data_IF_217548504769
#
_entry.id   IF_217548504769
#
_cell.length_a   1.000
_cell.length_b   1.000
_cell.length_c   1.000
_cell.angle_alpha   90.00
_cell.angle_beta   90.00
_cell.angle_gamma   90.00
#
_symmetry.space_group_name_H-M   'P 1'
#
loop_
_entity.id
_entity.type
_entity.pdbx_description
1 polymer ?
#
# COMPACT_ATOMS: atom_id res chain seq x y z
N UNK A 1 1.19 -42.42 -41.79
CA UNK A 1 0.51 -42.16 -40.93
C UNK A 1 0.03 -41.01 -40.64
N UNK A 2 -1.55 -40.70 -40.82
CA UNK A 2 -2.14 -39.47 -39.92
C UNK A 2 -1.81 -39.56 -39.14
N UNK A 3 -1.27 -38.94 -38.57
CA UNK A 3 -0.80 -38.86 -36.99
C UNK A 3 -2.28 -37.68 -36.30
N UNK A 4 -2.57 -38.39 -35.51
CA UNK A 4 -3.91 -37.79 -34.74
C UNK A 4 -3.72 -36.64 -34.27
N UNK A 5 -4.43 -35.88 -34.80
CA UNK A 5 -4.23 -34.44 -34.33
C UNK A 5 -4.39 -34.02 -33.19
N UNK A 6 -5.36 -34.86 -32.00
CA UNK A 6 -5.43 -34.61 -30.83
C UNK A 6 -4.20 -35.29 -29.65
N UNK A 7 -3.69 -36.40 -30.64
CA UNK A 7 -2.55 -36.73 -30.17
C UNK A 7 -1.29 -35.49 -30.02
N UNK A 8 -1.44 -35.18 -31.07
CA UNK A 8 -0.31 -33.54 -31.49
C UNK A 8 -0.92 -32.60 -30.65
N UNK A 9 -1.96 -32.24 -30.58
CA UNK A 9 -2.13 -31.31 -29.71
C UNK A 9 -1.75 -31.39 -28.19
N UNK A 10 -1.37 -32.90 -27.74
CA UNK A 10 -1.23 -32.79 -26.42
C UNK A 10 0.16 -33.59 -26.25
N UNK A 11 1.06 -33.39 -27.30
CA UNK A 11 2.66 -33.45 -27.76
C UNK A 11 3.26 -32.17 -27.50
N UNK A 12 4.13 -31.97 -26.65
CA UNK A 12 5.11 -30.90 -26.44
C UNK A 12 5.29 -30.10 -27.80
N UNK A 13 6.18 -31.08 -28.80
CA UNK A 13 6.66 -30.22 -29.84
C UNK A 13 5.73 -30.18 -30.91
N UNK A 14 4.74 -30.73 -31.08
CA UNK A 14 4.03 -30.75 -32.00
C UNK A 14 2.85 -29.97 -31.50
N UNK A 15 2.05 -29.31 -30.36
CA UNK A 15 1.94 -28.61 -29.97
C UNK A 15 2.30 -27.25 -30.38
N UNK A 16 3.49 -26.90 -30.50
CA UNK A 16 4.27 -25.43 -30.53
C UNK A 16 3.87 -25.57 -31.94
N UNK A 17 4.43 -26.88 -33.10
CA UNK A 17 4.21 -26.42 -34.40
C UNK A 17 2.72 -26.37 -34.70
N UNK A 18 2.32 -26.79 -34.36
CA UNK A 18 0.39 -26.72 -34.96
C UNK A 18 0.26 -24.88 -34.27
N UNK A 19 0.58 -24.39 -32.87
CA UNK A 19 0.49 -22.65 -32.69
C UNK A 19 1.25 -21.96 -33.46
N UNK A 20 2.54 -22.85 -34.16
CA UNK A 20 2.98 -21.47 -35.11
C UNK A 20 2.41 -21.45 -36.84
N UNK A 21 2.27 -22.91 -36.56
CA UNK A 21 1.45 -22.98 -38.39
C UNK A 21 -0.06 -22.13 -38.45
N UNK A 22 -0.87 -22.25 -37.00
CA UNK A 22 -1.86 -21.07 -37.17
C UNK A 22 -1.89 -20.20 -37.50
N UNK A 23 -0.68 -19.41 -37.08
CA UNK A 23 -0.50 -18.12 -37.48
C UNK A 23 -0.65 -17.47 -38.68
N UNK A 24 0.20 -18.32 -39.82
CA UNK A 24 -0.29 -18.69 -41.04
C UNK A 24 -0.68 -19.23 -41.54
N UNK A 25 -1.73 -20.03 -41.23
CA UNK A 25 -2.65 -20.77 -41.50
C UNK A 25 -3.96 -19.61 -42.44
N UNK A 26 -4.52 -20.45 -43.78
CA UNK A 26 -6.01 -19.77 -44.08
C UNK A 26 -7.35 -20.00 -42.78
N UNK A 27 -8.20 -19.10 -43.01
CA UNK A 27 -9.13 -19.17 -42.74
C UNK A 27 -9.85 -20.49 -43.04
N UNK A 28 -9.43 -21.62 -43.76
CA UNK A 28 -10.52 -23.12 -44.02
C UNK A 28 -9.72 -23.91 -43.07
N UNK A 29 -8.07 -23.56 -43.34
CA UNK A 29 -7.68 -24.20 -42.87
C UNK A 29 -7.46 -24.29 -41.21
N UNK A 30 -7.92 -23.19 -40.63
CA UNK A 30 -8.10 -23.06 -39.50
C UNK A 30 -9.47 -23.78 -39.16
N UNK A 31 -10.42 -23.32 -39.68
CA UNK A 31 -11.84 -24.20 -39.91
C UNK A 31 -11.96 -25.80 -39.60
N UNK A 32 -10.90 -26.34 -40.77
CA UNK A 32 -10.81 -27.81 -40.53
C UNK A 32 -9.93 -28.31 -39.13
N UNK A 33 -8.69 -27.37 -38.79
CA UNK A 33 -8.20 -27.90 -37.42
C UNK A 33 -9.24 -27.46 -36.33
N UNK A 34 -10.58 -26.62 -36.26
CA UNK A 34 -11.25 -26.58 -35.31
C UNK A 34 -12.23 -27.77 -35.17
N UNK A 35 -12.69 -27.96 -36.47
CA UNK A 35 -13.76 -29.09 -36.71
C UNK A 35 -13.18 -30.07 -35.84
N UNK A 36 -11.69 -30.87 -35.99
CA UNK A 36 -11.25 -31.97 -35.50
C UNK A 36 -11.28 -31.75 -34.23
N UNK A 37 -10.85 -30.58 -33.02
CA UNK A 37 -10.30 -30.81 -32.04
C UNK A 37 -11.74 -30.15 -31.44
N UNK A 38 -12.76 -29.75 -31.70
CA UNK A 38 -14.00 -29.46 -30.95
C UNK A 38 -14.35 -30.11 -29.93
N UNK A 39 -14.79 -31.53 -30.15
CA UNK A 39 -15.22 -32.08 -29.39
C UNK A 39 -14.52 -32.64 -28.03
N UNK A 40 -12.62 -32.70 -28.47
CA UNK A 40 -11.99 -32.43 -27.35
C UNK A 40 -11.72 -31.61 -26.74
N UNK A 41 -12.21 -30.43 -26.87
CA UNK A 41 -11.57 -29.06 -26.83
C UNK A 41 -11.38 -28.71 -25.15
N UNK A 42 -12.44 -29.47 -24.13
CA UNK A 42 -12.50 -29.16 -23.16
C UNK A 42 -11.49 -30.25 -22.10
N UNK A 43 -10.69 -31.45 -23.01
CA UNK A 43 -10.17 -31.90 -22.45
C UNK A 43 -8.69 -31.35 -22.93
N UNK A 44 -8.25 -30.52 -23.99
CA UNK A 44 -7.26 -29.84 -24.43
C UNK A 44 -7.03 -28.45 -23.08
N UNK A 45 -8.53 -27.62 -23.22
CA UNK A 45 -8.26 -26.83 -22.43
C UNK A 45 -7.40 -27.40 -20.70
N UNK A 46 -7.68 -28.55 -20.15
CA UNK A 46 -7.26 -28.96 -18.81
C UNK A 46 -5.87 -29.71 -19.35
N UNK A 47 -5.40 -29.69 -20.61
CA UNK A 47 -3.82 -30.30 -21.02
C UNK A 47 -2.73 -29.39 -20.74
N UNK A 48 -1.59 -30.11 -20.27
CA UNK A 48 -0.55 -28.74 -20.36
C UNK A 48 0.38 -28.64 -21.51
N UNK A 49 -0.04 -29.04 -22.76
CA UNK A 49 0.08 -28.57 -24.09
C UNK A 49 -1.04 -28.48 -25.01
N UNK A 50 -2.10 -28.89 -24.96
CA UNK A 50 -3.08 -28.77 -25.52
C UNK A 50 -3.84 -27.43 -25.09
N UNK A 51 -3.96 -26.34 -23.63
CA UNK A 51 -4.55 -25.39 -23.72
C UNK A 51 -3.95 -24.08 -24.59
N UNK A 52 -2.75 -24.54 -24.44
CA UNK A 52 -2.05 -23.60 -25.48
C UNK A 52 -2.81 -23.81 -27.16
N UNK A 53 -3.19 -24.49 -27.76
CA UNK A 53 -3.56 -24.17 -29.05
C UNK A 53 -5.23 -23.95 -28.86
N UNK A 54 -6.05 -24.44 -27.66
CA UNK A 54 -7.10 -23.49 -27.42
C UNK A 54 -6.99 -22.38 -27.27
N UNK A 55 -6.04 -21.60 -26.98
CA UNK A 55 -5.50 -19.85 -26.88
C UNK A 55 -5.43 -19.42 -28.11
N UNK A 56 -5.18 -20.76 -29.17
CA UNK A 56 -4.57 -19.87 -30.21
C UNK A 56 -6.03 -19.42 -30.97
N UNK A 57 -7.01 -20.00 -31.01
CA UNK A 57 -8.17 -19.87 -31.16
C UNK A 57 -9.33 -18.53 -30.49
N UNK A 58 -8.95 -18.22 -29.46
CA UNK A 58 -9.26 -16.88 -28.99
C UNK A 58 -8.39 -15.88 -29.23
N UNK A 59 -7.31 -15.64 -29.72
CA UNK A 59 -6.41 -15.07 -30.17
C UNK A 59 -7.01 -13.86 -30.93
N UNK A 60 -7.32 -12.78 -31.11
CA UNK A 60 -7.33 -12.03 -31.71
C UNK A 60 -6.80 -11.74 -32.58
N UNK A 61 -6.85 -11.61 -34.35
CA UNK A 61 -5.55 -11.55 -35.14
C UNK A 61 -4.56 -10.38 -35.11
N UNK A 62 -3.57 -10.86 -34.85
CA UNK A 62 -2.52 -9.52 -34.41
C UNK A 62 -2.04 -8.87 -36.03
N UNK A 63 -2.02 -7.32 -35.94
CA UNK A 63 -1.68 -5.93 -36.90
C UNK A 63 -0.22 -6.56 -36.95
N UNK A 64 0.67 -7.65 -38.03
CA UNK A 64 1.98 -7.52 -37.95
C UNK A 64 2.32 -6.02 -39.09
N UNK A 65 2.86 -5.18 -38.46
CA UNK A 65 3.64 -4.52 -39.51
C UNK A 65 5.02 -5.05 -40.03
N UNK A 66 4.98 -5.52 -41.14
CA UNK A 66 6.55 -5.73 -42.37
C UNK A 66 6.49 -4.73 -42.67
N UNK A 67 7.51 -4.50 -42.93
CA UNK A 67 8.05 -2.91 -44.19
C UNK A 67 6.99 -3.02 -44.87
N UNK A 68 6.00 -1.67 -45.34
CA UNK A 68 5.18 -1.24 -46.60
C UNK A 68 4.62 -1.75 -46.16
N UNK A 69 3.69 -3.08 -45.73
CA UNK A 69 2.39 -3.95 -46.07
C UNK A 69 1.83 -4.31 -45.18
N UNK A 70 0.49 -3.21 -44.40
CA UNK A 70 -0.15 -3.80 -43.09
C UNK A 70 -0.79 -4.98 -44.23
N UNK A 71 -0.75 -6.19 -42.96
CA UNK A 71 -1.42 -7.64 -43.74
C UNK A 71 -2.19 -7.98 -42.24
N UNK A 72 -3.18 -7.58 -42.40
CA UNK A 72 -3.79 -8.42 -41.18
C UNK A 72 -3.94 -9.89 -40.71
N UNK A 73 -3.10 -10.18 -39.45
CA UNK A 73 -2.79 -12.05 -39.42
C UNK A 73 -4.78 -12.09 -38.96
N UNK A 74 -5.36 -12.90 -39.27
CA UNK A 74 -6.76 -13.09 -38.21
C UNK A 74 -6.39 -14.14 -37.73
N UNK A 75 -6.13 -14.51 -36.64
CA UNK A 75 -6.26 -15.64 -35.79
C UNK A 75 -7.48 -15.52 -34.88
N UNK A 76 -8.17 -16.33 -34.53
CA UNK A 76 -9.59 -16.95 -33.93
C UNK A 76 -10.81 -16.24 -34.98
N UNK A 77 -11.29 -16.97 -35.70
CA UNK A 77 -12.47 -16.39 -36.48
C UNK A 77 -13.63 -16.05 -35.07
N UNK A 78 -14.61 -15.42 -35.10
CA UNK A 78 -15.65 -15.09 -34.16
C UNK A 78 -16.46 -16.52 -33.91
N UNK A 79 -17.04 -17.54 -34.57
CA UNK A 79 -17.73 -18.26 -34.57
C UNK A 79 -17.01 -19.49 -33.82
N UNK A 80 -15.70 -19.19 -33.79
CA UNK A 80 -15.13 -20.22 -32.63
C UNK A 80 -14.81 -19.55 -31.14
N UNK A 81 -14.85 -18.64 -31.74
CA UNK A 81 -14.64 -18.18 -29.86
C UNK A 81 -16.35 -17.92 -29.25
N UNK A 82 -17.24 -18.46 -29.60
CA UNK A 82 -18.76 -17.89 -29.46
C UNK A 82 -19.07 -19.56 -29.28
N UNK A 83 -18.13 -20.52 -30.42
CA UNK A 83 -18.50 -21.97 -29.85
C UNK A 83 -17.26 -22.61 -28.30
N UNK A 84 -16.41 -22.08 -28.74
CA UNK A 84 -15.26 -22.33 -27.41
C UNK A 84 -16.01 -21.35 -26.32
N UNK A 85 -16.62 -20.59 -26.47
CA UNK A 85 -17.47 -19.63 -25.31
C UNK A 85 -19.11 -20.75 -24.26
N UNK A 86 -19.25 -21.57 -25.68
CA UNK A 86 -20.35 -22.48 -25.61
C UNK A 86 -19.78 -23.92 -24.29
N UNK A 87 -18.68 -24.51 -25.03
CA UNK A 87 -18.24 -25.28 -24.10
C UNK A 87 -18.13 -24.53 -22.33
N UNK A 88 -17.47 -23.29 -22.64
CA UNK A 88 -17.10 -23.08 -21.09
C UNK A 88 -18.03 -22.98 -20.11
N UNK A 89 -19.16 -23.04 -20.41
CA UNK A 89 -20.63 -22.65 -20.13
C UNK A 89 -20.85 -24.16 -18.68
N UNK A 90 -21.22 -23.69 -17.43
CA UNK A 90 -20.96 -24.53 -16.51
C UNK A 90 -19.62 -25.41 -16.18
N UNK A 91 -18.47 -25.28 -16.83
CA UNK A 91 -17.48 -25.75 -16.67
C UNK A 91 -16.13 -24.28 -16.17
N UNK A 92 -16.85 -22.50 -15.68
CA UNK A 92 -16.07 -21.95 -15.84
C UNK A 92 -15.20 -21.97 -14.41
N UNK A 93 -16.19 -22.62 -13.04
CA UNK A 93 -15.50 -23.12 -11.87
C UNK A 93 -14.06 -23.11 -12.26
N UNK A 94 -14.35 -24.73 -12.70
CA UNK A 94 -13.52 -25.99 -12.53
C UNK A 94 -12.69 -25.84 -13.65
N UNK A 95 -12.65 -24.82 -14.77
CA UNK A 95 -11.52 -24.45 -15.80
C UNK A 95 -10.91 -23.47 -14.59
N UNK A 96 -11.13 -22.58 -14.19
CA UNK A 96 -10.50 -21.41 -13.19
C UNK A 96 -9.49 -22.28 -12.04
N UNK A 97 -10.17 -23.16 -11.48
CA UNK A 97 -9.29 -24.19 -10.03
C UNK A 97 -8.40 -24.82 -10.97
N UNK A 98 -8.22 -24.78 -12.40
CA UNK A 98 -7.16 -25.85 -12.86
C UNK A 98 -6.17 -25.02 -13.48
N UNK A 99 -4.90 -26.01 -12.97
CA UNK A 99 -3.71 -25.33 -13.46
C UNK A 99 -3.18 -24.69 -15.15
N UNK A 100 -3.75 -25.44 -16.15
CA UNK A 100 -3.81 -25.39 -17.24
C UNK A 100 -5.28 -24.38 -17.83
N UNK A 101 -6.45 -24.84 -17.47
CA UNK A 101 -7.77 -24.51 -17.68
C UNK A 101 -8.07 -22.78 -17.48
N UNK A 102 -7.38 -22.37 -15.88
CA UNK A 102 -7.27 -20.75 -15.64
C UNK A 102 -6.71 -20.04 -16.69
N UNK A 103 -5.64 -20.80 -17.74
CA UNK A 103 -4.82 -19.99 -18.98
C UNK A 103 -5.90 -19.81 -19.72
N UNK A 104 -6.75 -20.47 -20.36
CA UNK A 104 -7.96 -20.76 -21.31
C UNK A 104 -8.85 -19.71 -20.99
N UNK A 105 -9.78 -19.82 -19.49
CA UNK A 105 -10.60 -19.03 -18.42
C UNK A 105 -9.65 -17.35 -18.87
N UNK A 106 -8.41 -17.00 -18.44
CA UNK A 106 -7.65 -15.87 -19.40
C UNK A 106 -7.91 -15.53 -20.09
N UNK A 107 -7.64 -15.72 -21.02
CA UNK A 107 -7.65 -15.84 -22.25
C UNK A 107 -8.74 -15.50 -23.29
N UNK A 108 -10.13 -16.06 -22.76
CA UNK A 108 -10.99 -16.13 -23.11
C UNK A 108 -11.47 -14.82 -22.70
N UNK A 109 -11.45 -14.02 -21.12
CA UNK A 109 -11.75 -13.22 -20.16
C UNK A 109 -10.85 -12.11 -21.02
N UNK A 110 -9.43 -11.87 -21.68
CA UNK A 110 -8.80 -10.99 -22.45
C UNK A 110 -9.91 -10.72 -23.89
N UNK A 111 -9.86 -11.77 -24.73
CA UNK A 111 -10.02 -11.76 -26.12
C UNK A 111 -11.66 -11.36 -26.32
N UNK A 112 -12.43 -12.28 -25.46
CA UNK A 112 -14.10 -11.48 -25.17
C UNK A 112 -14.52 -9.66 -25.27
N UNK A 113 -13.33 -9.21 -24.92
CA UNK A 113 -13.95 -8.03 -23.71
C UNK A 113 -14.78 -6.95 -25.45
N UNK A 114 -14.94 -7.48 -26.36
CA UNK A 114 -16.10 -6.89 -27.44
C UNK A 114 -17.12 -7.45 -27.61
N UNK A 115 -17.05 -8.57 -26.84
CA UNK A 115 -19.00 -9.08 -26.37
C UNK A 115 -19.12 -9.69 -24.82
N UNK A 116 -19.90 -8.34 -24.41
CA UNK A 116 -19.73 -7.80 -23.08
C UNK A 116 -20.58 -8.94 -22.55
N UNK A 117 -21.74 -9.43 -23.12
CA UNK A 117 -22.39 -10.73 -22.72
C UNK A 117 -21.82 -11.69 -22.46
N UNK A 118 -21.22 -12.43 -23.83
CA UNK A 118 -19.92 -13.41 -23.13
C UNK A 118 -19.35 -13.63 -22.04
N UNK A 119 -18.63 -12.15 -22.16
CA UNK A 119 -17.77 -12.09 -20.72
C UNK A 119 -18.18 -12.04 -19.55
N UNK A 120 -19.65 -11.57 -19.27
CA UNK A 120 -20.27 -11.21 -18.43
C UNK A 120 -21.23 -12.95 -17.59
N UNK A 121 -21.42 -13.20 -18.94
CA UNK A 121 -21.58 -15.40 -18.74
C UNK A 121 -20.43 -16.18 -17.90
N UNK A 122 -19.33 -15.47 -18.35
CA UNK A 122 -18.26 -16.26 -17.85
C UNK A 122 -17.93 -15.82 -16.12
N UNK A 123 -18.27 -14.43 -16.05
CA UNK A 123 -18.22 -13.74 -14.52
C UNK A 123 -18.93 -14.25 -13.56
N UNK A 124 -20.50 -14.12 -14.29
CA UNK A 124 -21.44 -14.57 -13.05
C UNK A 124 -21.34 -15.93 -12.88
N UNK A 125 -20.59 -17.06 -13.21
CA UNK A 125 -20.84 -18.57 -13.06
C UNK A 125 -19.41 -18.38 -11.95
N UNK A 126 -19.02 -17.40 -11.66
CA UNK A 126 -17.79 -17.69 -10.47
C UNK A 126 -18.31 -16.14 -9.67
N UNK A 127 -19.64 -15.75 -9.68
CA UNK A 127 -19.58 -13.96 -8.61
C UNK A 127 -20.08 -14.86 -7.52
N UNK A 128 -20.47 -15.74 -7.33
CA UNK A 128 -20.90 -16.56 -5.76
C UNK A 128 -19.42 -17.23 -5.19
N UNK A 129 -18.78 -17.47 -6.15
CA UNK A 129 -17.67 -18.13 -5.83
C UNK A 129 -15.86 -17.78 -5.80
N UNK A 130 -16.29 -16.54 -5.27
CA UNK A 130 -14.95 -15.31 -5.33
C UNK A 130 -13.89 -15.86 -4.81
N UNK A 131 -14.49 -16.30 -3.13
CA UNK A 131 -14.05 -16.61 -2.19
C UNK A 131 -12.91 -17.63 -2.09
N UNK A 132 -13.52 -18.52 -3.24
CA UNK A 132 -13.02 -20.54 -3.73
C UNK A 132 -11.95 -19.53 -4.51
N UNK A 133 -12.01 -19.16 -5.68
CA UNK A 133 -11.06 -18.69 -6.83
C UNK A 133 -10.08 -18.04 -5.87
N UNK A 134 -9.83 -16.72 -4.87
CA UNK A 134 -9.00 -15.89 -4.23
C UNK A 134 -8.27 -17.09 -3.42
N UNK A 135 -8.87 -18.20 -2.82
CA UNK A 135 -8.16 -18.86 -1.91
C UNK A 135 -7.26 -20.21 -3.00
N UNK A 136 -7.39 -19.89 -4.11
CA UNK A 136 -7.21 -20.91 -5.23
C UNK A 136 -5.79 -20.15 -5.99
N UNK A 137 -4.89 -21.35 -5.70
CA UNK A 137 -3.46 -20.73 -6.62
C UNK A 137 -3.83 -20.48 -8.07
N UNK A 138 -4.52 -20.83 -8.88
CA UNK A 138 -4.73 -20.64 -10.23
C UNK A 138 -6.34 -19.95 -10.40
N UNK A 139 -7.02 -20.17 -9.46
CA UNK A 139 -8.45 -19.04 -9.50
C UNK A 139 -8.40 -17.66 -9.22
N UNK A 140 -7.27 -17.54 -8.16
CA UNK A 140 -6.68 -16.37 -7.78
C UNK A 140 -6.11 -15.27 -9.35
N UNK A 141 -5.88 -15.90 -10.43
CA UNK A 141 -5.51 -15.29 -11.81
C UNK A 141 -6.57 -15.00 -12.59
N UNK A 142 -7.45 -15.62 -12.41
CA UNK A 142 -8.98 -15.63 -12.87
C UNK A 142 -9.44 -14.42 -12.55
N UNK A 143 -9.60 -14.34 -11.04
CA UNK A 143 -10.18 -13.04 -10.30
C UNK A 143 -9.99 -11.98 -11.01
N UNK A 144 -8.12 -11.86 -10.75
CA UNK A 144 -7.56 -10.76 -11.06
C UNK A 144 -7.51 -10.12 -12.35
N UNK A 145 -7.97 -11.18 -13.62
CA UNK A 145 -8.42 -11.45 -14.65
C UNK A 145 -9.46 -10.16 -15.25
N UNK A 146 -10.78 -10.81 -14.30
CA UNK A 146 -11.92 -10.25 -14.14
C UNK A 146 -12.05 -8.71 -14.02
N UNK A 147 -11.50 -9.06 -12.98
CA UNK A 147 -10.99 -6.97 -12.69
C UNK A 147 -10.45 -5.92 -13.42
N UNK A 148 -9.73 -6.82 -14.10
CA UNK A 148 -8.76 -6.20 -15.52
C UNK A 148 -9.56 -5.89 -16.64
N UNK A 149 -10.68 -7.22 -17.27
CA UNK A 149 -11.29 -6.78 -18.02
C UNK A 149 -12.62 -6.32 -17.86
N UNK A 150 -13.01 -6.14 -16.97
CA UNK A 150 -14.72 -5.40 -16.64
C UNK A 150 -14.37 -3.64 -16.51
N UNK A 151 -14.39 -3.39 -17.81
CA UNK A 151 -14.55 -2.07 -18.14
C UNK A 151 -15.97 -1.51 -18.27
N UNK A 152 -16.90 -2.34 -17.86
CA UNK A 152 -18.29 -1.87 -18.64
C UNK A 152 -19.34 -2.29 -17.30
N UNK A 153 -19.03 -3.33 -16.77
CA UNK A 153 -20.21 -3.51 -15.05
C UNK A 153 -19.91 -2.81 -14.35
N UNK A 154 -20.23 -2.42 -13.80
CA UNK A 154 -20.50 -1.33 -12.29
C UNK A 154 -20.74 -2.25 -11.25
N UNK A 155 -22.11 -2.81 -11.48
CA UNK A 155 -22.19 -3.16 -10.38
C UNK A 155 -21.48 -4.61 -10.05
N UNK A 156 -20.86 -5.61 -10.90
CA UNK A 156 -20.33 -7.52 -10.50
C UNK A 156 -18.89 -6.57 -9.86
N UNK A 157 -18.32 -5.58 -10.51
CA UNK A 157 -16.96 -5.20 -9.69
C UNK A 157 -17.54 -4.62 -8.14
N UNK A 158 -19.01 -3.50 -8.33
CA UNK A 158 -18.82 -3.82 -6.90
C UNK A 158 -19.32 -4.82 -5.77
N UNK A 159 -20.15 -5.87 -6.30
CA UNK A 159 -20.21 -7.09 -5.56
C UNK A 159 -18.99 -8.13 -5.37
N UNK A 160 -18.49 -7.43 -6.52
CA UNK A 160 -16.65 -8.87 -5.80
C UNK A 160 -15.75 -7.65 -4.71
N UNK A 161 -15.68 -6.28 -4.97
CA UNK A 161 -15.16 -5.91 -3.66
C UNK A 161 -16.21 -5.66 -2.25
N UNK A 162 -17.11 -5.69 -2.67
CA UNK A 162 -17.91 -5.88 -1.53
C UNK A 162 -17.57 -7.11 -0.47
N UNK A 163 -17.82 -8.19 -1.42
CA UNK A 163 -17.42 -9.60 -0.81
C UNK A 163 -15.92 -10.08 -0.71
N UNK A 164 -15.08 -8.99 -0.86
CA UNK A 164 -13.42 -9.26 -0.77
C UNK A 164 -13.19 -8.13 0.59
N UNK A 165 -14.04 -6.62 0.53
CA UNK A 165 -14.18 -6.41 2.01
C UNK A 165 -14.98 -6.91 3.01
N UNK A 166 -15.63 -7.47 2.62
CA UNK A 166 -16.52 -7.95 4.33
C UNK A 166 -15.59 -9.04 4.57
N UNK A 167 -15.58 -9.71 4.00
CA UNK A 167 -14.54 -10.71 4.07
C UNK A 167 -13.24 -10.86 4.53
N UNK A 168 -12.71 -9.36 4.65
CA UNK A 168 -11.74 -9.41 5.53
C UNK A 168 -10.96 -10.02 6.66
N UNK A 169 -11.75 -9.82 7.91
CA UNK A 169 -11.74 -10.17 9.29
C UNK A 169 -11.54 -11.52 9.00
N UNK A 170 -11.96 -12.55 8.73
CA UNK A 170 -12.44 -13.75 8.25
C UNK A 170 -10.43 -14.19 8.09
N UNK A 171 -10.43 -13.64 6.70
CA UNK A 171 -8.77 -14.03 5.96
C UNK A 171 -7.73 -12.86 6.75
N UNK A 172 -7.86 -12.39 8.01
CA UNK A 172 -6.78 -11.39 8.18
C UNK A 172 -5.73 -11.88 8.64
N UNK A 173 -5.52 -13.68 8.40
CA UNK A 173 -4.77 -14.20 9.05
C UNK A 173 -3.68 -14.88 8.11
N UNK A 174 -4.61 -15.12 6.57
CA UNK A 174 -4.28 -16.04 5.64
C UNK A 174 -3.68 -15.10 4.39
N UNK A 175 -1.89 -15.43 4.16
CA UNK A 175 -1.32 -14.61 3.31
C UNK A 175 -1.82 -14.49 1.38
N UNK A 176 -2.52 -15.66 1.18
CA UNK A 176 -3.01 -15.56 -0.25
C UNK A 176 -4.13 -14.75 -0.16
N UNK A 177 -5.27 -14.95 0.30
CA UNK A 177 -6.38 -14.12 0.33
C UNK A 177 -5.83 -12.48 0.93
N UNK A 178 -5.41 -12.24 1.54
CA UNK A 178 -4.86 -10.73 1.82
C UNK A 178 -4.10 -10.08 0.55
N UNK A 179 -3.10 -11.13 0.20
CA UNK A 179 -2.44 -10.31 -0.96
C UNK A 179 -3.02 -10.05 -1.96
N UNK A 180 -4.07 -11.10 -2.62
CA UNK A 180 -5.04 -10.54 -3.75
C UNK A 180 -6.06 -9.43 -3.03
N UNK A 181 -6.66 -9.77 -1.73
CA UNK A 181 -7.52 -8.20 -1.73
C UNK A 181 -6.68 -7.13 -1.59
N UNK A 182 -5.21 -6.97 -0.84
CA UNK A 182 -4.58 -5.59 -1.54
C UNK A 182 -4.70 -5.37 -3.06
N UNK A 183 -4.14 -6.60 -3.16
CA UNK A 183 -3.95 -6.40 -5.43
C UNK A 183 -5.16 -5.72 -5.86
N UNK A 184 -6.33 -6.39 -5.66
CA UNK A 184 -7.47 -6.36 -6.42
C UNK A 184 -8.43 -4.78 -5.81
N UNK A 185 -7.85 -4.30 -4.29
CA UNK A 185 -8.88 -2.92 -4.17
C UNK A 185 -7.68 -1.76 -4.68
N UNK A 186 -6.22 -2.17 -4.58
CA UNK A 186 -5.40 -1.31 -5.13
C UNK A 186 -5.74 -0.70 -6.45
N UNK A 187 -5.89 -1.61 -7.31
CA UNK A 187 -6.46 -2.02 -8.86
C UNK A 187 -7.53 -1.23 -9.11
N UNK A 188 -8.40 -1.48 -8.22
CA UNK A 188 -10.38 -0.90 -8.61
C UNK A 188 -9.83 0.86 -8.11
N UNK A 189 -9.03 0.93 -7.37
CA UNK A 189 -8.95 2.51 -6.68
C UNK A 189 -8.00 3.27 -7.64
N UNK A 190 -7.27 2.40 -8.30
CA UNK A 190 -6.20 2.84 -9.46
C UNK A 190 -6.98 3.19 -10.82
N UNK A 191 -7.69 1.88 -11.15
CA UNK A 191 -8.80 2.02 -12.43
C UNK A 191 -9.79 3.37 -12.37
N UNK A 192 -10.40 2.91 -11.17
CA UNK A 192 -12.03 3.68 -11.28
C UNK A 192 -12.31 5.48 -10.35
N UNK A 193 -12.75 6.09 -11.48
CA UNK A 193 -12.70 7.34 -10.74
C UNK A 193 -14.06 7.52 -9.84
N UNK A 194 -14.96 6.57 -9.60
CA UNK A 194 -16.37 6.47 -8.76
C UNK A 194 -16.08 5.41 -7.80
N UNK A 195 -14.56 5.43 -6.46
CA UNK A 195 -14.99 4.45 -5.50
C UNK A 195 -14.94 4.97 -4.25
N UNK A 196 -16.50 5.34 -4.29
CA UNK A 196 -17.37 6.09 -3.09
C UNK A 196 -17.64 4.86 -1.96
N UNK A 197 -18.42 3.66 -2.59
CA UNK A 197 -18.75 2.31 -2.07
C UNK A 197 -17.81 1.64 -1.02
N UNK A 198 -16.21 1.76 -2.07
CA UNK A 198 -15.26 0.80 -1.51
C UNK A 198 -14.41 1.57 -0.45
N UNK A 199 -14.17 2.94 -0.45
CA UNK A 199 -14.00 3.64 0.54
C UNK A 199 -15.08 3.79 2.17
N UNK A 200 -15.98 4.04 1.54
CA UNK A 200 -17.21 3.47 2.69
C UNK A 200 -16.98 2.44 3.89
N UNK A 201 -16.95 1.44 2.97
CA UNK A 201 -16.57 0.19 4.04
C UNK A 201 -15.65 0.33 4.20
N UNK A 202 -14.48 0.85 3.69
CA UNK A 202 -12.98 0.53 3.97
C UNK A 202 -12.80 1.19 5.45
N UNK A 203 -13.50 2.57 5.44
CA UNK A 203 -13.67 3.61 6.70
C UNK A 203 -14.32 2.99 8.03
N UNK A 204 -15.47 1.72 7.69
CA UNK A 204 -15.72 1.04 8.77
C UNK A 204 -15.12 0.16 9.54
N UNK A 205 -13.30 -0.08 9.22
CA UNK A 205 -12.79 -1.03 9.27
C UNK A 205 -11.61 -0.65 9.46
N UNK A 206 -11.02 0.75 9.39
CA UNK A 206 -10.14 1.48 9.00
C UNK A 206 -9.14 1.32 9.81
N UNK A 207 -9.23 0.84 11.38
CA UNK A 207 -8.56 0.91 12.35
C UNK A 207 -8.03 -0.53 12.71
N UNK A 208 -9.43 -1.64 12.41
CA UNK A 208 -8.64 -2.91 12.63
C UNK A 208 -7.52 -3.43 10.90
N UNK A 209 -7.98 -2.84 9.82
CA UNK A 209 -7.17 -2.30 8.49
C UNK A 209 -5.75 -1.87 8.63
N UNK A 210 -5.49 -1.28 10.09
CA UNK A 210 -4.27 -0.46 9.99
C UNK A 210 -3.80 -1.73 10.81
N UNK A 211 -3.84 -2.50 11.56
CA UNK A 211 -3.42 -3.14 12.66
C UNK A 211 -3.06 -4.50 12.10
N UNK A 212 -4.00 -4.75 11.30
CA UNK A 212 -3.66 -5.93 10.41
C UNK A 212 -2.15 -6.40 9.37
N UNK A 213 -1.82 -7.28 9.56
CA UNK A 213 -0.47 -7.31 8.87
C UNK A 213 -0.06 -7.28 7.08
N UNK A 214 -1.39 -7.15 6.76
CA UNK A 214 -1.60 -7.19 5.01
C UNK A 214 -2.65 -5.68 4.87
N UNK A 215 -3.72 -5.63 5.66
CA UNK A 215 -4.91 -4.82 5.63
C UNK A 215 -4.00 -3.47 5.71
N UNK A 216 -3.01 -2.90 6.74
CA UNK A 216 -2.26 -2.04 6.63
C UNK A 216 -1.39 -1.52 4.93
N UNK A 217 -1.30 -1.86 4.37
CA UNK A 217 -0.61 -1.98 2.97
C UNK A 217 -2.05 -0.90 1.56
N UNK A 218 -2.97 -1.47 2.65
CA UNK A 218 -3.98 -1.05 1.66
C UNK A 218 -4.58 0.84 2.10
N UNK A 219 -4.22 0.50 2.78
CA UNK A 219 -4.68 2.07 3.94
C UNK A 219 -3.03 3.04 3.91
N UNK A 220 -2.11 2.27 3.31
CA UNK A 220 -0.81 3.26 3.26
C UNK A 220 -1.11 3.29 2.01
N UNK A 221 -0.98 3.16 1.07
CA UNK A 221 -1.58 3.07 -0.68
C UNK A 221 -2.67 4.33 -0.82
N UNK A 222 -3.81 3.87 -0.13
CA UNK A 222 -4.61 4.99 -0.03
C UNK A 222 -4.01 6.87 0.67
N UNK A 223 -3.48 6.48 1.59
CA UNK A 223 -2.66 7.89 1.78
C UNK A 223 -1.92 8.50 0.98
N UNK A 224 -1.14 7.36 -0.05
CA UNK A 224 0.13 8.19 -0.22
C UNK A 224 -0.80 8.43 -2.24
N UNK A 225 -1.36 7.34 -2.59
CA UNK A 225 -1.94 7.56 -4.19
C UNK A 225 -3.30 7.85 -4.06
N UNK A 226 -4.07 7.61 -3.03
CA UNK A 226 -5.53 7.72 -2.91
C UNK A 226 -6.07 9.02 -3.24
N UNK A 227 -7.89 9.44 -3.27
CA UNK A 227 -8.51 10.58 -3.75
C UNK A 227 -7.69 11.22 -2.41
N UNK A 228 -7.73 12.49 -2.82
CA UNK A 228 -7.48 13.55 -1.39
C UNK A 228 -8.69 13.50 -0.65
N UNK A 229 -9.96 13.69 -1.15
CA UNK A 229 -11.01 13.33 -0.27
C UNK A 229 -11.08 12.66 0.55
N UNK A 230 -11.10 11.23 -0.03
CA UNK A 230 -10.78 9.97 1.55
C UNK A 230 -9.85 9.85 2.23
N UNK A 231 -8.25 10.43 1.67
CA UNK A 231 -7.49 10.29 2.61
C UNK A 231 -7.29 11.45 3.49
N UNK A 232 -8.22 12.43 3.20
CA UNK A 232 -8.58 13.39 4.36
C UNK A 232 -9.48 13.13 5.70
N UNK A 233 -10.20 12.04 5.40
CA UNK A 233 -11.07 11.22 6.15
C UNK A 233 -10.40 10.29 6.81
N UNK A 234 -9.94 9.55 6.27
CA UNK A 234 -8.74 8.51 6.79
C UNK A 234 -7.91 9.26 7.97
N UNK A 235 -7.16 10.15 7.20
CA UNK A 235 -6.09 10.89 7.95
C UNK A 235 -6.89 10.99 9.82
N UNK A 236 -8.17 11.85 9.12
CA UNK A 236 -8.89 12.42 10.65
C UNK A 236 -9.08 11.03 11.60
N UNK A 237 -9.72 10.20 10.96
CA UNK A 237 -9.60 9.19 11.99
C UNK A 237 -8.49 8.82 12.38
N UNK A 238 -7.17 8.45 11.65
CA UNK A 238 -5.61 7.94 12.13
C UNK A 238 -5.50 9.03 13.39
N UNK A 239 -5.89 10.00 13.22
CA UNK A 239 -5.43 11.22 14.40
C UNK A 239 -6.28 10.99 15.45
N UNK A 240 -7.11 11.09 15.52
CA UNK A 240 -8.08 10.61 16.89
C UNK A 240 -7.48 9.32 17.51
N UNK A 241 -6.83 8.29 16.50
CA UNK A 241 -6.38 7.02 17.00
C UNK A 241 -4.88 7.06 17.04
N UNK A 242 -3.77 8.07 17.05
CA UNK A 242 -2.83 8.08 16.12
C UNK A 242 -1.54 7.03 17.35
N UNK A 243 -1.98 7.44 18.93
CA UNK A 243 -0.72 7.08 19.77
C UNK A 243 -1.14 5.38 19.81
N UNK A 244 -2.59 4.58 19.50
CA UNK A 244 -2.82 3.52 19.86
C UNK A 244 -2.47 2.56 18.46
N UNK A 245 -2.48 3.35 17.47
CA UNK A 245 -2.05 2.53 15.98
C UNK A 245 -0.31 2.67 15.84
N UNK A 246 0.07 3.90 16.32
CA UNK A 246 1.64 3.93 16.36
C UNK A 246 2.65 2.79 17.64
N UNK A 247 1.66 2.35 18.36
CA UNK A 247 2.16 1.25 19.18
C UNK A 247 2.13 0.30 18.81
N UNK A 248 1.51 -0.46 17.45
CA UNK A 248 1.03 -1.40 16.94
C UNK A 248 2.12 -1.50 15.84
N UNK A 249 2.81 -3.23 15.83
CA UNK A 249 3.47 -3.39 14.61
C UNK A 249 3.70 -2.99 13.16
N UNK A 250 2.14 -3.03 12.94
CA UNK A 250 2.01 -2.78 11.38
C UNK A 250 1.21 -1.49 11.01
N UNK A 251 0.93 -0.74 11.84
CA UNK A 251 -0.15 0.49 11.61
C UNK A 251 0.90 1.57 12.52
N UNK A 252 1.83 1.15 12.87
CA UNK A 252 3.13 2.42 13.04
C UNK A 252 3.33 2.90 11.55
N UNK A 253 3.10 1.44 10.51
CA UNK A 253 3.78 2.47 8.73
C UNK A 253 3.15 3.10 8.50
N UNK A 254 1.46 3.09 9.05
CA UNK A 254 0.26 3.71 8.64
C UNK A 254 0.43 4.97 8.79
N UNK A 255 0.71 5.02 10.33
CA UNK A 255 0.85 6.63 11.33
C UNK A 255 2.39 7.18 10.67
N UNK A 256 3.12 6.47 10.52
CA UNK A 256 4.51 6.92 9.25
C UNK A 256 4.52 7.64 8.11
N UNK A 257 3.65 6.99 7.18
CA UNK A 257 2.88 7.36 5.99
C UNK A 257 2.01 8.08 6.20
N UNK A 258 1.26 8.45 7.30
CA UNK A 258 -0.18 9.49 7.41
C UNK A 258 1.64 10.99 7.05
N UNK A 259 1.65 11.13 8.66
CA UNK A 259 2.86 12.06 8.42
C UNK A 259 3.64 12.63 6.94
N UNK A 260 4.02 11.60 6.57
CA UNK A 260 4.98 11.65 5.23
C UNK A 260 3.87 12.16 4.44
N UNK A 261 2.55 11.55 3.78
CA UNK A 261 2.15 12.39 3.01
C UNK A 261 0.99 13.54 3.32
N UNK A 262 0.82 13.91 4.68
CA UNK A 262 -0.06 14.69 4.94
C UNK A 262 0.39 16.20 4.66
N UNK A 263 -0.54 17.16 5.05
CA UNK A 263 -0.06 18.64 5.17
C UNK A 263 0.75 19.36 6.34
N UNK A 264 0.76 19.75 6.55
CA UNK A 264 1.46 20.54 8.33
C UNK A 264 0.46 20.83 8.89
N UNK A 265 -0.95 21.11 8.34
CA UNK A 265 -1.93 20.76 9.71
C UNK A 265 -2.12 19.99 10.31
N UNK A 266 -2.09 18.76 9.64
CA UNK A 266 -2.43 17.36 10.27
C UNK A 266 -0.79 17.07 10.70
N UNK A 267 -0.18 17.64 10.58
CA UNK A 267 1.21 17.52 11.84
C UNK A 267 1.27 18.29 12.70
N UNK A 268 0.54 19.55 12.79
CA UNK A 268 0.14 20.08 14.05
C UNK A 268 -0.77 19.20 14.86
N UNK A 269 -1.56 18.90 14.29
CA UNK A 269 -2.88 18.00 14.85
C UNK A 269 -1.95 16.93 15.96
N UNK A 270 -1.22 16.18 14.79
CA UNK A 270 -0.43 15.32 15.41
C UNK A 270 0.72 16.02 17.25
N UNK A 271 0.81 16.78 16.71
CA UNK A 271 1.83 17.40 17.62
C UNK A 271 0.97 17.82 18.98
N UNK A 272 -0.28 18.18 19.21
CA UNK A 272 -1.25 18.61 20.05
C UNK A 272 -1.54 17.28 20.41
N UNK A 273 -2.10 15.59 19.68
CA UNK A 273 -1.98 14.43 20.40
C UNK A 273 -0.48 13.88 20.39
N UNK A 274 0.20 14.13 20.45
CA UNK A 274 1.83 13.77 21.40
C UNK A 274 2.16 14.33 22.76
N UNK A 275 1.50 15.69 22.99
CA UNK A 275 1.38 16.73 23.85
C UNK A 275 0.45 16.60 24.82
N UNK A 276 -0.99 15.47 24.72
CA UNK A 276 -1.63 15.41 24.92
C UNK A 276 -1.36 14.76 26.33
N UNK A 277 -1.72 14.73 27.44
CA UNK A 277 -1.55 14.31 28.85
C UNK A 277 -3.03 13.14 28.68
N UNK A 278 -2.43 12.36 29.34
CA UNK A 278 -3.49 10.57 29.71
C UNK A 278 -3.80 10.81 31.33
N UNK A 279 -5.13 10.16 31.57
CA UNK A 279 -4.97 9.81 33.04
C UNK A 279 -4.12 11.22 33.64
N UNK A 280 -4.76 12.52 33.32
CA UNK A 280 -4.59 13.44 34.43
C UNK A 280 -2.92 13.44 35.12
N UNK A 281 -2.20 12.75 34.80
CA UNK A 281 -1.30 12.13 35.34
C UNK A 281 0.24 13.55 34.41
N UNK A 282 0.93 14.35 34.81
CA UNK A 282 1.80 15.28 34.07
C UNK A 282 2.80 14.75 33.45
N UNK A 283 2.79 13.21 33.42
CA UNK A 283 4.33 12.70 32.61
C UNK A 283 3.23 11.79 32.17
N UNK A 284 2.50 11.55 32.01
CA UNK A 284 1.61 10.03 31.37
C UNK A 284 0.90 11.23 29.38
N UNK A 285 2.16 11.55 28.82
CA UNK A 285 2.27 12.28 26.94
C UNK A 285 1.94 10.94 26.88
N UNK A 286 1.55 11.27 25.17
CA UNK A 286 2.01 10.70 23.56
C UNK A 286 3.20 10.07 23.50
N UNK A 287 3.86 11.46 23.39
CA UNK A 287 5.57 11.51 23.04
C UNK A 287 6.13 10.40 23.85
N UNK A 288 5.85 10.34 25.39
CA UNK A 288 6.53 9.48 26.31
C UNK A 288 6.31 8.41 26.16
N UNK A 289 4.67 7.62 25.80
CA UNK A 289 4.05 6.45 25.22
C UNK A 289 4.78 5.77 23.89
N UNK A 290 4.94 6.84 23.19
CA UNK A 290 5.39 6.15 21.82
C UNK A 290 7.39 5.92 21.86
N UNK A 291 8.00 7.64 22.46
CA UNK A 291 9.55 7.01 22.78
C UNK A 291 9.58 5.74 23.42
N UNK A 292 8.73 5.57 24.39
CA UNK A 292 9.54 3.92 25.28
C UNK A 292 9.12 2.84 24.25
N UNK A 293 8.40 2.80 23.24
CA UNK A 293 7.76 2.15 22.20
C UNK A 293 8.50 1.39 21.34
N UNK A 294 8.67 -0.14 21.18
CA UNK A 294 9.44 -0.46 19.85
C UNK A 294 9.01 0.04 18.87
N UNK A 295 7.66 0.12 18.34
CA UNK A 295 7.33 0.96 16.89
C UNK A 295 7.14 2.55 16.76
N UNK A 296 6.77 2.68 18.24
CA UNK A 296 6.26 3.85 18.04
C UNK A 296 7.45 5.54 18.17
N UNK A 297 8.87 4.89 18.76
CA UNK A 297 10.08 5.45 18.47
C UNK A 297 9.39 6.23 17.29
N UNK A 298 9.63 5.08 15.88
CA UNK A 298 9.95 5.40 14.51
C UNK A 298 9.41 6.27 14.16
N UNK A 299 7.85 6.31 14.28
CA UNK A 299 6.47 7.29 14.40
C UNK A 299 7.92 8.94 14.89
N UNK A 300 7.75 9.13 15.37
CA UNK A 300 8.16 10.22 16.50
C UNK A 300 9.28 10.82 16.04
N UNK A 301 10.40 9.70 15.41
CA UNK A 301 11.48 10.10 14.34
C UNK A 301 11.08 11.02 13.09
N UNK A 302 10.28 9.78 12.31
CA UNK A 302 9.39 10.16 11.07
C UNK A 302 8.59 11.47 11.31
N UNK A 303 7.80 11.73 12.39
CA UNK A 303 7.01 12.79 12.99
C UNK A 303 7.95 14.27 12.69
N UNK A 304 9.17 14.28 13.43
CA UNK A 304 9.77 15.12 13.50
C UNK A 304 10.65 15.19 12.52
N UNK A 305 11.26 14.40 11.73
CA UNK A 305 11.96 14.53 10.43
C UNK A 305 11.39 15.74 9.33
N UNK A 306 9.93 14.93 8.92
CA UNK A 306 8.78 15.35 8.06
C UNK A 306 8.20 16.73 8.50
N UNK A 307 8.58 17.22 9.52
CA UNK A 307 7.73 18.40 10.38
C UNK A 307 8.46 19.57 9.95
N UNK A 308 7.94 20.74 9.57
CA UNK A 308 8.17 22.23 9.42
C UNK A 308 9.28 22.86 10.25
N UNK A 309 9.82 23.92 10.43
CA UNK A 309 10.48 24.25 11.58
C UNK A 309 9.64 24.27 12.63
N UNK A 310 8.84 25.70 12.52
CA UNK A 310 7.72 25.49 13.55
C UNK A 310 7.45 24.45 14.36
N UNK A 311 6.93 23.34 13.74
CA UNK A 311 6.45 22.34 14.13
C UNK A 311 7.49 21.91 15.21
N UNK A 312 8.62 21.66 14.59
CA UNK A 312 10.15 21.47 15.52
C UNK A 312 10.42 22.21 16.68
N UNK A 313 9.61 23.49 16.19
CA UNK A 313 10.71 24.26 17.56
C UNK A 313 9.56 24.46 18.89
N UNK A 314 8.10 23.88 18.55
CA UNK A 314 7.58 23.88 19.66
C UNK A 314 7.53 22.52 20.07
N UNK A 315 7.72 21.74 19.86
CA UNK A 315 7.83 20.35 19.91
C UNK A 315 9.17 20.35 21.09
N UNK A 316 10.17 21.29 20.70
CA UNK A 316 11.71 21.39 21.24
C UNK A 316 11.32 22.56 22.57
N UNK A 317 10.65 23.44 22.41
CA UNK A 317 10.54 24.19 23.78
C UNK A 317 9.52 23.47 24.61
N UNK A 318 8.64 22.71 24.03
CA UNK A 318 7.93 21.79 25.59
C UNK A 318 8.45 20.48 26.02
N UNK A 319 9.77 20.10 25.75
CA UNK A 319 11.05 18.76 25.88
C UNK A 319 11.60 19.84 26.87
N UNK A 320 11.85 20.92 26.60
CA UNK A 320 13.03 22.10 27.42
C UNK A 320 11.93 22.71 28.54
N UNK A 321 10.67 22.29 28.63
CA UNK A 321 9.68 22.99 29.90
C UNK A 321 9.37 21.89 30.44
N UNK A 322 9.77 20.46 30.05
CA UNK A 322 8.90 19.56 30.62
C UNK A 322 10.40 18.72 31.16
N UNK A 323 11.55 19.05 31.94
CA UNK A 323 12.94 18.56 31.70
C UNK A 323 12.53 16.65 32.31
N UNK A 324 11.76 16.63 33.24
CA UNK A 324 11.51 15.00 33.57
C UNK A 324 10.81 14.56 32.52
N UNK A 325 10.12 15.01 31.40
CA UNK A 325 9.52 14.39 29.94
C UNK A 325 11.15 13.80 29.22
N UNK A 326 11.87 14.88 29.21
CA UNK A 326 12.99 15.16 28.55
C UNK A 326 14.33 14.07 28.55
N UNK A 327 14.50 13.76 30.52
CA UNK A 327 14.94 12.75 30.96
C UNK A 327 14.88 11.39 30.56
N UNK A 328 13.69 11.09 30.51
CA UNK A 328 12.34 9.74 30.32
C UNK A 328 12.81 9.51 29.10
N UNK A 329 13.20 10.40 28.04
CA UNK A 329 13.28 9.90 26.55
C UNK A 329 14.41 9.72 26.48
N UNK A 330 15.45 10.91 26.81
CA UNK A 330 17.06 10.31 26.90
C UNK A 330 17.65 9.65 27.70
N UNK A 331 16.99 8.69 28.54
CA UNK A 331 17.33 7.88 29.43
C UNK A 331 16.78 6.45 28.63
N UNK A 332 16.19 6.13 28.39
CA UNK A 332 15.54 4.93 27.79
C UNK A 332 15.97 4.86 25.94
N UNK A 333 16.62 3.10 26.29
CA UNK A 333 16.99 2.74 24.71
C UNK A 333 16.82 2.66 23.75
N UNK A 334 14.91 3.12 23.34
CA UNK A 334 14.44 3.71 22.34
C UNK A 334 14.19 4.88 21.86
N UNK A 335 14.35 5.88 22.88
CA UNK A 335 14.30 7.44 22.73
C UNK A 335 15.23 7.54 22.46
N UNK A 336 16.52 6.90 22.65
CA UNK A 336 18.29 7.52 22.19
C UNK A 336 18.32 7.89 21.09
N UNK A 337 17.73 7.40 19.92
CA UNK A 337 17.87 7.35 18.74
C UNK A 337 17.66 8.46 18.06
N UNK A 338 16.23 9.21 18.85
CA UNK A 338 15.28 10.61 18.40
C UNK A 338 16.74 11.64 18.61
N UNK A 339 17.39 11.15 19.75
CA UNK A 339 18.62 12.39 19.74
C UNK A 339 19.86 12.28 19.00
N UNK A 340 20.31 11.26 18.66
CA UNK A 340 21.54 10.71 17.88
C UNK A 340 21.46 10.89 16.29
N UNK A 341 20.21 10.55 15.81
CA UNK A 341 19.93 10.85 14.17
C UNK A 341 20.10 12.30 14.14
N UNK A 342 19.49 13.06 15.09
CA UNK A 342 19.36 14.57 15.16
C UNK A 342 20.34 15.24 15.99
N UNK A 343 21.58 15.35 15.33
CA UNK A 343 22.61 15.99 15.78
C UNK A 343 22.51 17.74 16.30
N UNK A 344 21.37 18.23 15.14
CA UNK A 344 21.37 18.99 15.37
C UNK A 344 20.28 19.50 16.46
N UNK A 345 19.23 18.52 17.00
CA UNK A 345 18.59 18.73 18.19
C UNK A 345 19.13 18.61 19.34
N UNK A 346 20.10 17.67 19.47
CA UNK A 346 21.65 17.93 20.33
C UNK A 346 21.76 19.08 20.70
N UNK A 347 22.30 20.08 19.77
CA UNK A 347 22.77 21.58 19.45
C UNK A 347 21.57 22.34 20.19
N UNK A 348 20.67 22.16 19.29
CA UNK A 348 18.86 22.80 19.92
C UNK A 348 18.42 22.62 21.01
N UNK A 349 18.63 21.45 21.85
CA UNK A 349 18.09 21.63 22.78
C UNK A 349 19.14 21.87 23.82
N UNK A 350 20.08 21.63 23.88
CA UNK A 350 21.46 21.37 24.91
C UNK A 350 21.80 23.05 24.46
N UNK A 351 21.28 23.64 23.28
CA UNK A 351 22.08 25.10 23.44
C UNK A 351 21.22 26.44 24.12
N UNK A 352 19.67 25.96 24.41
CA UNK A 352 18.97 26.61 25.61
C UNK A 352 19.54 26.12 26.76
N UNK A 353 19.56 24.98 27.23
CA UNK A 353 20.91 24.92 28.67
C UNK A 353 21.88 25.67 28.57
N UNK A 354 22.69 25.49 27.77
CA UNK A 354 24.15 26.20 27.66
C UNK A 354 23.71 27.84 27.50
N UNK A 355 22.89 28.73 26.82
CA UNK A 355 22.24 29.69 26.66
C UNK A 355 21.58 30.21 28.61
N UNK A 356 20.60 29.42 28.55
CA UNK A 356 20.49 30.26 29.86
C UNK A 356 21.31 29.72 31.49
N UNK A 357 22.29 28.90 31.15
CA UNK A 357 22.95 28.77 32.20
C UNK A 357 24.49 29.58 31.99
N UNK A 358 24.65 30.11 30.89
CA UNK A 358 25.90 31.26 30.22
C UNK A 358 25.11 32.36 30.63
N UNK A 359 23.91 32.67 30.63
CA UNK A 359 23.16 33.89 30.71
C UNK A 359 22.86 34.11 31.82
N UNK A 360 22.63 33.19 32.83
CA UNK A 360 22.43 33.33 34.25
C UNK A 360 23.76 33.43 35.42
N UNK A 361 25.22 32.40 34.49
CA UNK A 361 26.40 32.89 35.27
C UNK A 361 27.38 34.33 34.02
N UNK A 362 26.99 34.66 33.65
CA UNK A 362 27.09 35.97 32.88
C UNK A 362 26.95 37.16 33.83
N UNK A 363 25.66 37.09 34.10
CA UNK A 363 24.27 38.55 34.84
C UNK A 363 25.16 38.08 36.51
N UNK A 364 25.63 36.79 36.81
CA UNK A 364 25.91 36.74 38.30
C UNK A 364 27.38 37.01 38.52
N UNK A 365 28.13 36.75 37.24
CA UNK A 365 29.91 37.37 37.16
C UNK A 365 29.61 38.95 36.96
N UNK A 366 28.59 38.97 36.20
CA UNK A 366 28.79 40.59 35.95
C UNK A 366 28.43 41.04 36.84
N UNK A 367 27.56 41.00 38.25
CA UNK A 367 26.95 40.91 39.63
C UNK A 367 28.67 41.24 40.53
N UNK A 368 29.16 40.20 40.02
CA UNK A 368 30.14 39.87 41.03
C UNK A 368 31.29 40.35 40.88
N UNK A 369 32.04 40.88 39.78
CA UNK A 369 32.50 41.45 39.66
C UNK A 369 32.38 43.25 39.29
N UNK A 370 31.37 43.43 39.09
CA UNK A 370 30.82 44.77 39.66
C UNK A 370 30.76 45.56 40.92
N UNK A 371 30.59 44.55 42.03
CA UNK A 371 30.49 44.33 43.91
C UNK A 371 32.08 44.74 44.43
N UNK A 372 33.08 43.65 43.36
CA UNK A 372 34.58 43.54 43.39
C UNK A 372 34.75 44.88 43.36
N UNK A 373 34.63 45.15 41.99
CA UNK A 373 35.36 46.67 41.56
C UNK A 373 34.78 48.24 42.19
N UNK A 374 33.46 47.99 42.87
CA UNK A 374 33.60 48.95 43.95
C UNK A 374 33.86 49.18 45.53
N UNK A 375 33.99 47.22 46.17
CA UNK A 375 34.61 47.27 46.96
C UNK A 375 36.02 47.82 47.01
N UNK A 376 36.57 47.15 46.01
CA UNK A 376 38.22 47.31 45.82
C UNK A 376 38.76 48.73 45.18
N UNK A 377 37.78 49.27 44.87
CA UNK A 377 38.19 51.10 44.49
C UNK A 377 37.83 52.08 45.99
N UNK A 378 36.81 51.23 46.90
CA UNK A 378 36.83 52.14 47.96
C UNK A 378 37.92 52.21 48.78
N UNK A 379 39.06 50.47 48.76
CA UNK A 379 39.94 50.08 49.55
C UNK A 379 41.39 51.02 49.21
N UNK A 380 41.20 51.48 47.66
CA UNK A 380 42.22 51.79 47.65
C UNK A 380 42.19 53.28 47.78
N UNK A 381 41.24 54.22 47.58
CA UNK A 381 40.69 55.51 47.98
C UNK A 381 41.32 55.87 49.85
N UNK A 382 41.15 54.75 50.36
CA UNK A 382 41.12 54.80 52.35
C UNK A 382 42.81 54.77 52.49
N UNK A 383 43.45 54.03 51.80
CA UNK A 383 44.62 54.18 51.81
C UNK A 383 45.86 55.08 51.02
N UNK A 384 45.70 55.97 50.50
CA UNK A 384 46.08 57.41 49.95
C UNK A 384 45.61 58.46 50.63
N UNK A 385 44.72 58.38 51.45
CA UNK A 385 44.54 59.50 52.25
C UNK A 385 45.71 59.52 53.65
N UNK A 386 46.03 58.23 54.32
CA UNK A 386 46.95 58.01 55.07
C UNK A 386 48.37 58.41 55.19
N UNK A 387 48.81 58.61 54.09
CA UNK A 387 50.12 59.12 53.46
C UNK A 387 50.61 60.31 53.13
N UNK A 388 49.96 61.25 53.40
CA UNK A 388 50.21 62.90 53.50
C UNK A 388 49.76 63.19 54.79
N UNK A 389 50.48 63.13 56.13
CA UNK A 389 50.56 63.30 57.52
C UNK A 389 51.70 62.88 57.88
N UNK A 390 52.60 63.24 57.87
CA UNK A 390 53.76 63.47 58.92
C UNK A 390 55.12 64.38 57.85
#
# INVERSE_FOLDING_TARGET
MYFDLIESCKDQNSSRMIQKQFESSSIEQKNIIFQKIYQEALNLMKDQFGNYVIQKFFEKGQKKKKLQKQIYIQTGNTEHKIQLYQLLKGQVLDLSLHTYGCRVIQKALEELKDYPELQEGIIQEINDKIMVCIQDQHGNHVIQKCFETISSSKQINLHFIHTVVEQFREYQNCVLPMKQFFFLITLYIWKQKKTKEIYDKLMENIIDLCKCQYGNYIIQYIIEKGSNYYKQKMLKIIKENFVCLSLNKFASNVTEKSILFSDDSFKLGVLDVLLSQFNNQSQDTGIIKLTKNAYGNYVVQRFYEKSNFDIKQKLCAYLLQNELIYNDIVSNSYGKPFFKKNSQNKKIILGKHVLTHIEKNRVDNIRNNSQNFIQNNQFSNSKIKQKKKF
#
